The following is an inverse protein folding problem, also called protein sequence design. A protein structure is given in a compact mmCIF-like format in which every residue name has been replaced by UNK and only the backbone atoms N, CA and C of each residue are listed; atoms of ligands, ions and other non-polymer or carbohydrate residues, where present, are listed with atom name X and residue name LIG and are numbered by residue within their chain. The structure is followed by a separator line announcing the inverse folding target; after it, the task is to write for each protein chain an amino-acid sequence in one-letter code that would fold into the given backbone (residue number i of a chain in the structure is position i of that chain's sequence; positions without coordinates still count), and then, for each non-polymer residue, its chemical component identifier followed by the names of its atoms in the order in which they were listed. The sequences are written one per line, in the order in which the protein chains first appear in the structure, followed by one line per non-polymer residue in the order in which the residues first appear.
data_IF_780577422453
#
_entry.id   IF_780577422453
#
_cell.length_a   1.000
_cell.length_b   1.000
_cell.length_c   1.000
_cell.angle_alpha   90.00
_cell.angle_beta   90.00
_cell.angle_gamma   90.00
#
_symmetry.space_group_name_H-M   'P 1'
#
loop_
_entity.id
_entity.type
_entity.pdbx_description
1 polymer ?
#
# COMPACT_ATOMS: atom_id res chain seq x y z
N UNK A 1 -12.98 -56.88 -53.69
CA UNK A 1 -12.16 -55.16 -54.25
C UNK A 1 -12.29 -54.34 -52.76
N UNK A 2 -12.08 -54.03 -52.22
CA UNK A 2 -11.09 -52.93 -51.50
C UNK A 2 -12.12 -52.35 -50.63
N UNK A 3 -12.33 -52.29 -49.52
CA UNK A 3 -11.21 -51.59 -48.46
C UNK A 3 -11.61 -50.45 -48.37
N UNK A 4 -11.87 -49.56 -47.25
CA UNK A 4 -11.42 -48.47 -46.61
C UNK A 4 -11.46 -48.52 -45.56
N UNK A 5 -9.93 -48.56 -44.44
CA UNK A 5 -10.06 -48.22 -42.94
C UNK A 5 -10.04 -46.85 -42.75
N UNK A 6 -11.41 -46.35 -41.95
CA UNK A 6 -11.86 -45.37 -41.25
C UNK A 6 -10.60 -44.93 -40.49
N UNK A 7 -10.06 -43.53 -40.82
CA UNK A 7 -8.90 -43.55 -39.82
C UNK A 7 -10.05 -43.11 -38.52
N UNK A 8 -9.78 -43.56 -37.26
CA UNK A 8 -10.45 -43.08 -36.29
C UNK A 8 -9.71 -42.31 -35.29
N UNK A 9 -10.43 -40.45 -35.17
CA UNK A 9 -9.30 -39.27 -34.43
C UNK A 9 -9.10 -39.95 -33.05
N UNK A 10 -8.58 -40.76 -32.45
CA UNK A 10 -8.00 -41.20 -31.20
C UNK A 10 -7.17 -40.40 -30.59
N UNK A 11 -5.97 -39.67 -31.72
CA UNK A 11 -5.18 -39.00 -30.94
C UNK A 11 -4.83 -37.24 -30.94
N UNK A 12 -6.02 -36.43 -31.28
CA UNK A 12 -5.92 -35.18 -31.36
C UNK A 12 -6.92 -34.69 -29.91
N UNK A 13 -8.35 -35.34 -29.64
CA UNK A 13 -9.26 -35.40 -28.59
C UNK A 13 -8.00 -35.75 -27.18
N UNK A 14 -7.65 -36.61 -27.35
CA UNK A 14 -7.04 -37.06 -26.01
C UNK A 14 -5.90 -36.66 -25.67
N UNK A 15 -5.04 -35.71 -26.13
CA UNK A 15 -4.32 -34.94 -25.74
C UNK A 15 -4.64 -33.52 -25.51
N UNK A 16 -5.58 -33.24 -26.15
CA UNK A 16 -6.05 -31.95 -25.46
C UNK A 16 -7.21 -31.85 -24.10
N UNK A 17 -7.46 -33.24 -23.64
CA UNK A 17 -7.88 -33.61 -22.30
C UNK A 17 -7.05 -33.59 -21.42
N UNK A 18 -5.43 -34.27 -21.57
CA UNK A 18 -4.44 -34.23 -20.63
C UNK A 18 -3.65 -33.10 -20.77
N UNK A 19 -4.05 -32.14 -21.69
CA UNK A 19 -3.15 -30.62 -21.74
C UNK A 19 -4.63 -30.25 -20.57
N UNK A 20 -5.86 -29.95 -20.76
CA UNK A 20 -6.63 -29.45 -19.67
C UNK A 20 -6.53 -30.09 -18.50
N UNK A 21 -6.44 -31.09 -17.96
CA UNK A 21 -6.56 -31.99 -17.11
C UNK A 21 -5.17 -31.33 -16.53
N UNK A 22 -3.52 -31.14 -16.88
CA UNK A 22 -2.50 -30.79 -16.96
C UNK A 22 -2.57 -29.19 -15.87
N UNK A 23 -3.25 -28.12 -16.96
CA UNK A 23 -3.52 -26.91 -16.15
C UNK A 23 -4.69 -27.10 -15.01
N UNK A 24 -5.65 -27.80 -14.82
CA UNK A 24 -5.93 -27.83 -13.95
C UNK A 24 -5.35 -28.44 -12.80
N UNK A 25 -4.98 -29.35 -12.88
CA UNK A 25 -4.25 -30.09 -11.94
C UNK A 25 -2.57 -29.03 -11.38
N UNK A 26 -2.71 -27.87 -12.58
CA UNK A 26 -1.02 -27.14 -11.92
C UNK A 26 -1.81 -26.00 -10.44
N UNK A 27 -3.15 -25.50 -11.57
CA UNK A 27 -4.11 -24.51 -11.39
C UNK A 27 -4.10 -24.44 -9.68
N UNK A 28 -4.84 -25.39 -9.45
CA UNK A 28 -5.09 -26.37 -8.32
C UNK A 28 -4.43 -26.54 -7.59
N UNK A 29 -3.04 -26.74 -7.58
CA UNK A 29 -1.80 -27.14 -6.70
C UNK A 29 -1.21 -25.35 -6.71
N UNK A 30 -0.67 -24.74 -7.60
CA UNK A 30 -0.66 -23.26 -7.04
C UNK A 30 -1.58 -22.71 -6.34
N UNK A 31 -3.00 -22.53 -6.46
CA UNK A 31 -3.81 -21.93 -5.30
C UNK A 31 -3.54 -22.91 -3.96
N UNK A 32 -3.74 -24.13 -3.87
CA UNK A 32 -3.54 -24.39 -2.31
C UNK A 32 -2.27 -24.37 -1.53
N UNK A 33 -0.86 -24.08 -3.03
CA UNK A 33 0.39 -24.05 -2.14
C UNK A 33 0.06 -22.44 -1.39
N UNK A 34 -0.22 -21.59 -2.17
CA UNK A 34 -0.39 -20.41 -1.86
C UNK A 34 -1.00 -20.18 -0.60
N UNK A 35 -2.35 -20.56 -0.30
CA UNK A 35 -3.35 -20.88 0.20
C UNK A 35 -2.55 -21.45 1.48
N UNK A 36 -1.75 -22.04 1.81
CA UNK A 36 -0.85 -22.94 2.97
C UNK A 36 0.13 -22.23 2.81
N UNK A 37 0.95 -21.02 2.52
CA UNK A 37 1.58 -20.28 2.61
C UNK A 37 1.28 -18.95 3.35
N UNK A 38 0.15 -18.49 2.67
CA UNK A 38 -0.81 -17.54 3.76
C UNK A 38 -1.26 -18.02 5.38
N UNK A 39 -1.48 -19.41 5.24
CA UNK A 39 -1.97 -19.76 6.44
C UNK A 39 -0.69 -19.41 7.57
N UNK A 40 0.34 -20.24 7.33
CA UNK A 40 1.97 -20.57 7.81
C UNK A 40 2.10 -19.22 8.05
N UNK A 41 1.30 -17.95 7.80
CA UNK A 41 2.09 -16.73 7.85
C UNK A 41 3.53 -16.28 6.99
N UNK A 42 3.69 -16.64 6.04
CA UNK A 42 4.90 -16.92 4.92
C UNK A 42 4.66 -15.78 4.45
N UNK A 43 3.51 -15.83 4.10
CA UNK A 43 3.01 -14.38 2.92
C UNK A 43 2.28 -13.53 3.71
N UNK A 44 3.37 -12.70 3.97
CA UNK A 44 2.54 -11.48 4.84
C UNK A 44 1.31 -10.85 3.65
N UNK A 45 0.45 -10.59 3.71
CA UNK A 45 -0.38 -9.34 2.81
C UNK A 45 -0.60 -8.19 3.98
N UNK A 46 0.66 -7.23 3.80
CA UNK A 46 0.40 -5.81 4.35
C UNK A 46 -0.95 -5.44 4.02
N UNK A 47 -2.26 -5.20 4.94
CA UNK A 47 -3.35 -4.67 4.51
C UNK A 47 -2.92 -3.18 4.73
N UNK A 48 -3.35 -2.19 3.62
CA UNK A 48 -2.92 -1.09 3.59
C UNK A 48 -3.20 -0.04 4.68
N UNK A 49 -2.41 0.02 5.02
CA UNK A 49 -2.51 1.14 6.63
C UNK A 49 -3.48 1.49 6.53
N UNK A 50 -4.58 1.15 7.73
CA UNK A 50 -6.00 1.63 7.66
C UNK A 50 -5.18 2.99 8.37
N UNK A 51 -5.38 4.31 8.07
CA UNK A 51 -5.44 5.70 8.77
C UNK A 51 -6.87 6.02 9.15
N UNK A 52 -7.19 6.79 10.27
CA UNK A 52 -7.88 7.28 10.83
C UNK A 52 -8.69 8.55 10.43
N UNK A 53 -10.04 8.26 9.81
CA UNK A 53 -11.01 9.28 8.67
C UNK A 53 -11.89 10.05 9.27
N UNK A 54 -11.81 10.37 10.93
CA UNK A 54 -12.90 10.95 11.98
C UNK A 54 -12.46 11.73 11.89
N UNK A 55 -13.78 13.16 12.20
CA UNK A 55 -13.05 14.30 11.74
C UNK A 55 -11.83 15.04 12.73
N UNK A 56 -11.47 14.42 13.92
CA UNK A 56 -10.50 14.81 14.70
C UNK A 56 -9.13 14.71 14.07
N UNK A 57 -9.34 13.48 13.98
CA UNK A 57 -7.77 12.67 12.77
C UNK A 57 -7.50 13.61 11.57
N UNK A 58 -8.63 13.52 10.72
CA UNK A 58 -8.57 14.69 9.34
C UNK A 58 -7.89 16.40 10.20
N UNK A 59 -8.97 16.50 10.81
CA UNK A 59 -8.17 18.38 11.74
C UNK A 59 -7.16 18.15 12.37
N UNK A 60 -6.28 17.36 13.07
CA UNK A 60 -5.08 17.51 13.37
C UNK A 60 -4.59 17.19 12.45
N UNK A 61 -4.10 16.17 11.24
CA UNK A 61 -3.33 16.34 10.18
C UNK A 61 -3.28 17.29 9.57
N UNK A 62 -4.09 18.03 9.38
CA UNK A 62 -4.12 19.27 8.58
C UNK A 62 -3.70 20.05 9.45
N UNK A 63 -4.16 20.57 11.05
CA UNK A 63 -3.24 21.31 11.32
C UNK A 63 -1.87 21.01 11.47
N UNK A 64 -0.95 19.87 11.56
CA UNK A 64 0.34 19.27 11.75
C UNK A 64 0.76 19.73 10.20
N UNK A 65 0.16 19.36 8.72
CA UNK A 65 0.63 19.98 7.61
C UNK A 65 1.13 21.02 7.39
N UNK A 66 -0.10 22.27 8.44
CA UNK A 66 0.36 23.89 8.11
C UNK A 66 1.69 24.10 8.71
N UNK A 67 2.12 23.25 9.40
CA UNK A 67 3.20 23.85 10.14
C UNK A 67 4.27 23.65 9.59
N UNK A 68 4.54 22.33 8.73
CA UNK A 68 5.71 21.62 8.54
C UNK A 68 6.23 22.38 7.03
N UNK A 69 7.65 22.44 7.37
CA UNK A 69 8.76 22.68 5.93
C UNK A 69 9.03 21.21 5.04
N UNK A 70 8.16 20.60 4.43
CA UNK A 70 8.58 19.44 4.03
C UNK A 70 10.18 19.63 2.96
N UNK A 71 10.46 21.11 2.68
CA UNK A 71 11.61 20.81 2.03
C UNK A 71 13.26 20.96 2.75
N UNK A 72 12.66 20.89 4.45
CA UNK A 72 14.00 20.27 5.28
C UNK A 72 14.24 18.94 5.60
N UNK A 73 15.54 18.47 5.48
CA UNK A 73 15.44 17.44 6.14
C UNK A 73 15.37 16.95 7.61
N UNK A 74 14.30 16.78 8.23
CA UNK A 74 13.82 16.09 9.38
C UNK A 74 15.57 15.86 10.16
N UNK A 75 16.13 14.85 9.70
CA UNK A 75 17.45 14.38 10.26
C UNK A 75 18.79 15.52 10.31
N UNK A 76 18.43 16.14 9.44
CA UNK A 76 19.45 17.23 9.73
C UNK A 76 18.91 18.23 10.47
N UNK A 77 17.44 18.63 10.58
CA UNK A 77 16.87 20.08 11.19
C UNK A 77 15.29 19.61 11.46
N UNK A 78 15.20 19.12 12.45
CA UNK A 78 13.56 18.42 12.74
C UNK A 78 13.23 20.00 13.31
N UNK A 79 14.04 21.30 14.25
CA UNK A 79 12.84 21.84 14.25
C UNK A 79 12.44 22.55 13.00
N UNK A 80 13.26 23.54 12.22
CA UNK A 80 13.03 24.07 11.06
C UNK A 80 11.96 22.73 9.66
N UNK A 81 12.05 21.32 10.06
CA UNK A 81 10.99 20.27 9.48
C UNK A 81 9.65 20.71 9.83
N UNK A 82 9.80 21.06 11.57
CA UNK A 82 8.47 20.89 12.05
C UNK A 82 7.83 22.17 12.27
N UNK A 83 8.19 23.36 11.99
CA UNK A 83 7.90 24.32 12.66
C UNK A 83 7.76 25.79 11.43
N UNK A 84 9.40 25.70 10.65
CA UNK A 84 9.02 26.72 9.58
C UNK A 84 8.07 27.12 8.54
N UNK A 85 7.05 26.16 8.55
CA UNK A 85 5.84 26.64 7.57
C UNK A 85 4.63 27.71 8.46
N UNK A 86 4.69 27.41 10.06
CA UNK A 86 4.27 28.38 11.19
C UNK A 86 4.77 29.59 11.48
N UNK A 87 6.07 29.02 10.73
CA UNK A 87 6.86 30.80 11.75
C UNK A 87 6.93 31.37 10.20
N UNK A 88 6.73 31.32 8.97
CA UNK A 88 6.61 31.62 7.74
C UNK A 88 5.26 32.36 7.77
N UNK A 89 4.18 31.83 8.29
CA UNK A 89 2.81 32.21 8.09
C UNK A 89 2.26 33.11 9.52
N UNK A 90 2.93 32.72 10.52
CA UNK A 90 2.90 33.43 11.74
C UNK A 90 4.06 34.55 12.36
N UNK A 91 4.55 35.66 11.40
CA UNK A 91 5.34 37.17 12.24
C UNK A 91 4.97 37.60 13.45
N UNK A 92 5.78 38.12 14.41
CA UNK A 92 5.88 37.94 15.59
C UNK A 92 5.12 39.21 15.28
N UNK A 93 4.11 39.80 16.27
CA UNK A 93 3.04 41.06 16.01
C UNK A 93 4.22 42.25 16.58
N UNK A 94 3.64 43.55 16.59
CA UNK A 94 4.32 44.60 17.27
C UNK A 94 4.44 44.88 18.45
N UNK A 95 3.24 44.46 19.40
CA UNK A 95 3.22 44.74 20.55
C UNK A 95 3.58 43.23 21.74
N UNK A 96 4.05 42.01 20.72
CA UNK A 96 5.42 41.06 21.27
C UNK A 96 6.51 40.91 21.01
N UNK A 97 7.40 40.29 22.43
CA UNK A 97 8.77 40.30 22.32
C UNK A 97 9.32 38.84 21.99
N UNK A 98 7.87 37.68 21.88
CA UNK A 98 7.77 36.29 21.44
C UNK A 98 6.62 35.38 20.78
N UNK A 99 6.29 35.15 19.81
CA UNK A 99 5.16 34.08 19.66
C UNK A 99 5.16 33.16 18.88
N UNK A 100 4.21 31.87 19.53
CA UNK A 100 4.12 30.54 19.71
C UNK A 100 3.32 30.10 20.27
N UNK A 101 3.38 28.72 20.61
CA UNK A 101 2.05 27.99 20.93
C UNK A 101 1.70 28.45 22.16
N UNK A 102 2.97 28.89 23.27
CA UNK A 102 2.10 29.12 24.52
C UNK A 102 3.42 30.41 25.02
N UNK A 103 2.42 31.76 24.41
CA UNK A 103 2.67 32.95 24.60
C UNK A 103 2.41 33.31 25.90
N UNK A 104 2.11 32.25 26.81
CA UNK A 104 1.79 32.53 28.41
C UNK A 104 2.33 32.21 29.42
N UNK A 105 4.08 31.55 28.70
CA UNK A 105 4.87 30.74 29.73
C UNK A 105 5.53 31.98 30.06
N UNK A 106 5.65 33.38 30.38
CA UNK A 106 6.71 34.46 30.69
C UNK A 106 5.36 34.50 31.72
#
# INVERSE_FOLDING_TARGET
MEGETVPEPRGAASKATRIALGVFVSGTVVLGTALFLVSQGLIKFHPKQQYCLTAECIEAAAGILSKINQSVDPCENFYRFACDGWIYNNPIPEDMSNYGVYPWLR
#
